data_IF_780042225140
#
_entry.id   IF_780042225140
#
_cell.length_a   1.000
_cell.length_b   1.000
_cell.length_c   1.000
_cell.angle_alpha   90.00
_cell.angle_beta   90.00
_cell.angle_gamma   90.00
#
_symmetry.space_group_name_H-M   'P 1'
#
loop_
_entity.id
_entity.type
_entity.pdbx_description
1 polymer ?
#
# COMPACT_ATOMS: atom_id res chain seq x y z
N UNK A 1 -43.54 -10.19 -24.39
CA UNK A 1 -42.34 -10.45 -23.19
C UNK A 1 -43.71 -10.66 -22.60
N UNK A 2 -43.60 -11.62 -21.17
CA UNK A 2 -44.16 -12.39 -20.27
C UNK A 2 -43.61 -11.30 -18.90
N UNK A 3 -44.55 -11.46 -17.97
CA UNK A 3 -44.03 -10.35 -16.57
C UNK A 3 -42.50 -11.40 -16.25
N UNK A 4 -42.54 -12.56 -16.48
CA UNK A 4 -41.25 -13.56 -15.85
C UNK A 4 -40.22 -13.01 -16.30
N UNK A 5 -40.44 -12.70 -17.89
CA UNK A 5 -39.25 -12.19 -18.63
C UNK A 5 -38.76 -11.11 -18.39
N UNK A 6 -39.78 -10.25 -18.28
CA UNK A 6 -39.30 -8.76 -17.54
C UNK A 6 -38.86 -8.54 -16.30
N UNK A 7 -39.25 -9.84 -15.56
CA UNK A 7 -38.53 -9.40 -14.01
C UNK A 7 -36.97 -9.94 -14.46
N UNK A 8 -36.69 -11.45 -15.27
CA UNK A 8 -35.42 -12.11 -15.38
C UNK A 8 -34.79 -10.70 -15.99
N UNK A 9 -34.66 -9.99 -17.36
CA UNK A 9 -34.01 -9.09 -18.07
C UNK A 9 -33.80 -7.96 -16.69
N UNK A 10 -34.88 -7.21 -15.82
CA UNK A 10 -34.43 -6.46 -14.98
C UNK A 10 -33.33 -7.26 -13.91
N UNK A 11 -33.71 -8.17 -13.41
CA UNK A 11 -32.56 -9.25 -12.73
C UNK A 11 -31.18 -9.14 -13.17
N UNK A 12 -31.18 -9.43 -14.10
CA UNK A 12 -29.92 -9.29 -14.89
C UNK A 12 -29.22 -8.18 -15.18
N UNK A 13 -29.71 -7.17 -15.65
CA UNK A 13 -29.65 -6.01 -15.75
C UNK A 13 -28.82 -5.68 -14.44
N UNK A 14 -29.79 -5.54 -13.24
CA UNK A 14 -29.52 -5.29 -11.98
C UNK A 14 -27.55 -5.54 -11.23
N UNK A 15 -27.95 -7.06 -11.42
CA UNK A 15 -26.96 -8.07 -11.59
C UNK A 15 -25.32 -7.73 -12.24
N UNK A 16 -25.92 -7.33 -13.80
CA UNK A 16 -24.87 -6.63 -14.57
C UNK A 16 -24.57 -5.13 -13.89
N UNK A 17 -25.11 -4.20 -13.71
CA UNK A 17 -24.30 -3.02 -12.80
C UNK A 17 -23.62 -3.03 -11.53
N UNK A 18 -24.33 -4.38 -10.79
CA UNK A 18 -23.51 -4.33 -9.28
C UNK A 18 -22.00 -5.10 -9.80
N UNK A 19 -22.02 -5.78 -10.45
CA UNK A 19 -20.83 -6.27 -10.89
C UNK A 19 -19.95 -4.88 -11.25
N UNK A 20 -20.25 -4.42 -12.52
CA UNK A 20 -19.22 -3.24 -12.93
C UNK A 20 -19.55 -2.64 -11.66
N UNK A 21 -19.82 -2.31 -10.51
CA UNK A 21 -19.38 -1.22 -9.53
C UNK A 21 -18.21 -1.99 -8.48
N UNK A 22 -18.66 -3.31 -8.69
CA UNK A 22 -17.89 -4.18 -7.78
C UNK A 22 -16.28 -4.18 -8.50
N UNK A 23 -16.22 -3.93 -10.05
CA UNK A 23 -14.84 -4.04 -10.32
C UNK A 23 -14.55 -2.40 -10.22
N UNK A 24 -15.09 -1.46 -10.35
CA UNK A 24 -14.63 -0.19 -10.29
C UNK A 24 -13.85 0.23 -8.88
N UNK A 25 -14.70 -0.54 -8.07
CA UNK A 25 -14.05 -0.93 -6.55
C UNK A 25 -12.74 -0.91 -6.36
N UNK A 26 -12.73 -2.50 -6.91
CA UNK A 26 -11.68 -2.99 -6.94
C UNK A 26 -10.65 -2.48 -7.81
N UNK A 27 -10.93 -1.91 -9.14
CA UNK A 27 -9.77 -1.06 -9.35
C UNK A 27 -9.19 0.16 -9.03
N UNK A 28 -9.86 0.80 -8.36
CA UNK A 28 -9.54 1.74 -7.01
C UNK A 28 -8.91 1.31 -5.89
N UNK A 29 -9.04 0.23 -5.43
CA UNK A 29 -8.72 -0.35 -3.98
C UNK A 29 -7.05 -0.90 -5.00
N UNK A 30 -7.37 -1.32 -5.62
CA UNK A 30 -5.53 -1.76 -6.24
C UNK A 30 -4.70 -0.61 -6.51
N UNK A 31 -5.08 0.00 -6.96
CA UNK A 31 -4.20 1.78 -7.32
C UNK A 31 -4.14 2.73 -5.85
N UNK A 32 -5.29 2.42 -4.74
CA UNK A 32 -4.59 2.82 -3.39
C UNK A 32 -3.46 1.84 -3.05
N UNK A 33 -3.96 0.54 -3.01
CA UNK A 33 -3.03 -0.21 -2.64
C UNK A 33 -1.08 0.05 -2.82
N UNK A 34 -1.21 -0.11 -4.52
CA UNK A 34 -0.27 0.28 -5.18
C UNK A 34 0.95 1.49 -4.50
N UNK A 35 -0.01 2.72 -4.43
CA UNK A 35 0.26 3.59 -4.20
C UNK A 35 0.80 3.29 -2.49
N UNK A 36 0.42 3.51 -1.91
CA UNK A 36 0.68 2.54 -0.32
C UNK A 36 2.05 1.79 -0.59
N UNK A 37 1.97 0.89 -1.23
CA UNK A 37 3.06 0.46 -1.42
C UNK A 37 4.62 0.52 -1.72
N UNK A 38 4.17 1.78 -2.53
CA UNK A 38 5.10 2.88 -3.06
C UNK A 38 5.78 3.83 -1.91
N UNK A 39 4.54 4.02 -1.41
CA UNK A 39 5.08 4.84 0.21
C UNK A 39 6.21 4.01 0.75
N UNK A 40 5.12 2.63 1.00
CA UNK A 40 6.27 2.19 2.35
C UNK A 40 7.03 1.46 1.75
N UNK A 41 7.48 1.71 0.30
CA UNK A 41 9.14 1.46 0.04
C UNK A 41 10.15 2.38 0.19
N UNK A 42 9.65 3.89 -0.52
CA UNK A 42 10.35 4.54 0.14
C UNK A 42 10.79 5.00 1.64
N UNK A 43 9.44 5.10 2.71
CA UNK A 43 9.74 4.97 3.95
C UNK A 43 11.06 3.88 4.84
N UNK A 44 10.70 2.88 4.00
CA UNK A 44 11.64 1.99 4.30
C UNK A 44 13.24 2.56 3.78
N UNK A 45 13.12 2.92 2.70
CA UNK A 45 14.47 3.19 2.48
C UNK A 45 15.01 4.05 2.95
N UNK A 46 14.48 5.26 3.49
CA UNK A 46 14.74 6.40 4.57
C UNK A 46 15.25 5.97 5.72
N UNK A 47 14.35 4.79 5.84
CA UNK A 47 14.55 4.68 7.13
C UNK A 47 15.98 3.49 7.56
N UNK A 48 16.50 3.07 6.15
CA UNK A 48 17.26 2.21 6.11
C UNK A 48 18.85 3.40 6.31
N UNK A 49 18.66 4.44 5.53
CA UNK A 49 19.69 4.80 5.05
C UNK A 49 19.92 5.99 6.99
N UNK A 50 18.67 6.19 7.40
CA UNK A 50 18.84 6.28 9.04
C UNK A 50 19.74 5.57 10.38
N UNK A 51 19.31 4.75 9.97
CA UNK A 51 19.80 3.30 10.61
C UNK A 51 21.25 3.18 10.35
N UNK A 52 21.26 3.48 8.95
CA UNK A 52 23.09 3.71 8.84
C UNK A 52 24.03 4.51 9.42
N UNK A 53 23.48 5.79 8.85
CA UNK A 53 23.81 7.25 9.82
C UNK A 53 23.83 7.01 11.06
N UNK A 54 23.05 6.43 11.67
CA UNK A 54 22.97 6.39 13.36
C UNK A 54 24.27 5.21 13.93
N UNK A 55 24.01 3.90 12.96
CA UNK A 55 25.19 3.08 13.10
C UNK A 55 26.26 3.37 13.12
N UNK A 56 26.84 4.65 12.06
CA UNK A 56 27.89 5.10 11.90
C UNK A 56 28.51 6.30 12.90
N UNK A 57 27.72 7.26 13.54
CA UNK A 57 27.62 7.77 15.05
C UNK A 57 27.87 7.06 15.76
N UNK A 58 27.40 5.91 16.53
CA UNK A 58 27.73 5.33 17.45
C UNK A 58 28.69 4.65 17.23
N UNK A 59 29.66 4.25 16.03
CA UNK A 59 30.85 3.75 15.88
C UNK A 59 31.72 4.78 16.72
N UNK A 60 31.39 6.12 16.18
CA UNK A 60 32.66 6.82 15.83
C UNK A 60 32.71 7.66 17.58
N UNK A 61 31.61 7.24 18.31
CA UNK A 61 31.13 7.80 19.67
C UNK A 61 31.80 7.04 20.07
N UNK A 62 32.25 5.28 20.10
CA UNK A 62 32.36 4.49 20.68
C UNK A 62 33.92 4.63 20.47
N UNK A 63 34.47 4.87 19.59
CA UNK A 63 36.06 5.32 19.05
C UNK A 63 36.54 6.46 20.18
N UNK A 64 35.88 6.90 20.06
CA UNK A 64 36.19 8.64 20.44
C UNK A 64 36.33 8.12 22.37
N UNK A 65 35.07 7.53 22.69
CA UNK A 65 35.33 7.10 23.89
C UNK A 65 36.26 6.22 24.30
N UNK A 66 36.96 5.24 23.64
CA UNK A 66 37.96 4.82 23.42
C UNK A 66 38.87 5.18 23.62
N UNK A 67 39.44 6.50 23.01
CA UNK A 67 40.53 7.54 23.02
C UNK A 67 40.59 8.24 24.54
N UNK A 68 39.54 8.45 24.60
CA UNK A 68 39.45 9.29 26.07
C UNK A 68 39.68 8.75 27.24
N UNK A 69 39.14 7.11 27.27
CA UNK A 69 39.83 6.38 28.57
C UNK A 69 40.78 5.35 28.41
N UNK A 70 41.47 5.42 27.42
CA UNK A 70 42.72 5.19 27.01
C UNK A 70 43.84 6.03 26.59
#
# INVERSE_FOLDING_TARGET
MTELEKQLLSALEQLQQDYSQRLDEWESALAEWQSMCGLMQRENAVLNERVSDLSTQVLSLSEQLRRLSG
#
